data_IF_551194039855
#
_entry.id   IF_551194039855
#
_cell.length_a   1.000
_cell.length_b   1.000
_cell.length_c   1.000
_cell.angle_alpha   90.00
_cell.angle_beta   90.00
_cell.angle_gamma   90.00
#
_symmetry.space_group_name_H-M   'P 1'
#
loop_
_entity.id
_entity.type
_entity.pdbx_description
1 polymer ?
#
# COMPACT_ATOMS: atom_id res chain seq x y z
N UNK A 1 -33.22 -29.08 18.14
CA UNK A 1 -34.47 -27.91 16.91
C UNK A 1 -33.63 -26.71 17.07
N UNK A 2 -32.70 -26.68 15.75
CA UNK A 2 -32.95 -25.35 15.10
C UNK A 2 -32.41 -24.48 15.88
N UNK A 3 -30.66 -24.06 15.62
CA UNK A 3 -29.60 -23.67 14.73
C UNK A 3 -30.19 -24.05 12.95
N UNK A 4 -30.67 -22.52 12.54
CA UNK A 4 -31.29 -21.78 11.56
C UNK A 4 -31.53 -20.26 11.89
N UNK A 5 -30.44 -19.33 12.05
CA UNK A 5 -30.72 -18.03 11.73
C UNK A 5 -29.32 -17.82 11.12
N UNK A 6 -28.72 -18.13 10.20
CA UNK A 6 -27.47 -18.35 9.57
C UNK A 6 -27.54 -17.27 8.77
N UNK A 7 -26.67 -16.32 8.76
CA UNK A 7 -25.83 -16.40 7.07
C UNK A 7 -26.11 -15.80 5.80
N UNK A 8 -27.22 -15.01 6.16
CA UNK A 8 -28.26 -14.64 4.88
C UNK A 8 -27.39 -13.07 4.12
N UNK A 9 -26.09 -12.51 4.58
CA UNK A 9 -25.60 -11.53 3.57
C UNK A 9 -24.08 -12.14 3.57
N UNK A 10 -23.47 -13.10 3.13
CA UNK A 10 -22.28 -13.20 3.30
C UNK A 10 -22.06 -14.58 2.45
N UNK A 11 -22.94 -15.04 1.65
CA UNK A 11 -23.02 -16.18 0.75
C UNK A 11 -23.42 -15.20 -0.65
N UNK A 12 -23.71 -13.97 -0.74
CA UNK A 12 -24.42 -13.21 -2.12
C UNK A 12 -23.47 -12.51 -2.92
N UNK A 13 -22.07 -12.57 -1.93
CA UNK A 13 -20.97 -11.53 -3.07
C UNK A 13 -19.98 -12.76 -3.25
N UNK A 14 -19.94 -14.43 -1.96
CA UNK A 14 -18.99 -15.31 -2.76
C UNK A 14 -19.52 -16.31 -3.71
N UNK A 15 -21.30 -16.05 -3.81
CA UNK A 15 -21.80 -16.98 -4.70
C UNK A 15 -21.65 -16.63 -6.52
N UNK A 16 -21.39 -15.52 -7.19
CA UNK A 16 -21.52 -14.92 -7.83
C UNK A 16 -19.78 -15.13 -8.52
N UNK A 17 -18.28 -15.57 -7.85
CA UNK A 17 -17.60 -15.60 -8.49
C UNK A 17 -17.03 -17.08 -8.77
N UNK A 18 -18.02 -17.96 -7.83
CA UNK A 18 -17.93 -19.91 -8.15
C UNK A 18 -18.67 -20.22 -8.93
N UNK A 19 -19.75 -19.40 -9.51
CA UNK A 19 -20.84 -20.47 -10.69
C UNK A 19 -20.39 -19.78 -11.78
N UNK A 20 -19.66 -18.89 -12.11
CA UNK A 20 -18.85 -18.36 -14.00
C UNK A 20 -18.00 -19.75 -14.48
N UNK A 21 -17.59 -20.30 -13.45
CA UNK A 21 -15.80 -21.44 -13.61
C UNK A 21 -16.29 -22.68 -13.58
N UNK A 22 -17.65 -23.01 -13.34
CA UNK A 22 -18.08 -24.51 -14.13
C UNK A 22 -19.26 -24.19 -14.72
N UNK A 23 -19.44 -25.32 -15.34
CA UNK A 23 -20.76 -25.48 -16.86
C UNK A 23 -20.61 -24.21 -17.68
N UNK A 24 -19.64 -24.04 -18.94
CA UNK A 24 -20.48 -25.10 -20.02
C UNK A 24 -19.30 -25.35 -21.22
N UNK A 25 -19.30 -26.02 -21.71
CA UNK A 25 -18.12 -26.91 -22.74
C UNK A 25 -17.61 -25.91 -24.15
N UNK A 26 -16.06 -26.14 -23.82
CA UNK A 26 -15.48 -25.84 -25.58
C UNK A 26 -15.71 -24.50 -25.90
N UNK A 27 -15.00 -23.57 -25.51
CA UNK A 27 -14.34 -22.62 -26.51
C UNK A 27 -13.41 -22.67 -26.53
N UNK A 28 -12.73 -22.81 -27.46
CA UNK A 28 -11.41 -22.95 -28.61
C UNK A 28 -11.70 -21.69 -29.07
N UNK A 29 -10.78 -20.34 -28.11
CA UNK A 29 -10.48 -19.00 -28.65
C UNK A 29 -9.32 -18.94 -29.55
N UNK A 30 -9.03 -18.78 -30.39
CA UNK A 30 -7.50 -18.06 -31.19
C UNK A 30 -6.55 -17.72 -30.61
N UNK A 31 -5.10 -17.75 -31.12
CA UNK A 31 -4.01 -17.57 -30.54
C UNK A 31 -3.70 -15.79 -30.86
N UNK A 32 -4.92 -14.73 -31.15
CA UNK A 32 -5.09 -13.61 -31.44
C UNK A 32 -5.27 -12.82 -30.82
N UNK A 33 -5.29 -12.57 -29.23
CA UNK A 33 -5.17 -11.77 -28.15
C UNK A 33 -4.15 -11.19 -27.75
N UNK A 34 -2.72 -10.92 -28.30
CA UNK A 34 -1.65 -10.34 -27.78
C UNK A 34 -1.91 -9.11 -27.92
N UNK A 35 -2.85 -8.52 -26.60
CA UNK A 35 -3.28 -6.71 -26.69
C UNK A 35 -3.57 -5.74 -25.44
N UNK A 36 -2.65 -6.51 -24.31
CA UNK A 36 -3.17 -5.69 -23.23
C UNK A 36 -3.72 -4.08 -23.59
N UNK A 37 -4.63 -3.52 -23.58
CA UNK A 37 -4.92 -2.21 -23.98
C UNK A 37 -5.56 -1.76 -22.62
N UNK A 38 -5.33 -0.24 -22.13
CA UNK A 38 -5.50 0.64 -21.71
C UNK A 38 -6.94 0.16 -20.60
N UNK A 39 -8.15 0.09 -21.84
CA UNK A 39 -9.43 -0.14 -21.62
C UNK A 39 -9.65 -1.07 -20.89
N UNK A 40 -9.08 -2.20 -20.79
CA UNK A 40 -8.94 -3.30 -19.80
C UNK A 40 -9.32 -2.57 -18.32
N UNK A 41 -7.98 -2.01 -18.17
CA UNK A 41 -7.19 -0.99 -16.58
C UNK A 41 -8.84 -0.37 -16.26
N UNK A 42 -9.27 0.44 -17.83
CA UNK A 42 -10.66 1.54 -17.05
C UNK A 42 -11.82 0.60 -16.99
N UNK A 43 -12.05 -0.60 -17.15
CA UNK A 43 -13.18 -1.61 -16.84
C UNK A 43 -12.64 -1.60 -15.50
N UNK A 44 -11.53 -2.63 -14.91
CA UNK A 44 -11.66 -2.82 -13.73
C UNK A 44 -11.40 -1.43 -12.80
N UNK A 45 -11.13 -0.63 -13.00
CA UNK A 45 -11.45 1.01 -12.12
C UNK A 45 -13.00 1.26 -12.34
N UNK A 46 -13.56 1.40 -13.30
CA UNK A 46 -15.13 1.95 -12.92
C UNK A 46 -15.47 0.75 -12.46
N UNK A 47 -15.20 -0.78 -12.37
CA UNK A 47 -15.92 -1.67 -11.76
C UNK A 47 -15.52 -1.57 -9.75
N UNK A 48 -14.37 -1.20 -9.60
CA UNK A 48 -14.22 -0.65 -8.51
C UNK A 48 -14.75 0.08 -8.38
N UNK A 49 -14.71 1.76 -8.87
CA UNK A 49 -15.62 2.31 -8.34
C UNK A 49 -16.68 2.73 -7.97
N UNK A 50 -17.73 1.81 -9.03
CA UNK A 50 -19.17 1.33 -8.99
C UNK A 50 -19.63 0.81 -7.35
N UNK A 51 -18.49 -0.03 -7.14
CA UNK A 51 -19.01 -1.48 -5.89
C UNK A 51 -17.81 -0.56 -4.93
N UNK A 52 -17.17 0.15 -5.36
CA UNK A 52 -17.33 1.69 -3.62
C UNK A 52 -18.47 2.80 -3.38
N UNK A 53 -18.98 3.23 -4.67
CA UNK A 53 -20.41 3.78 -4.07
C UNK A 53 -21.29 3.16 -3.99
N UNK A 54 -21.40 1.74 -4.12
CA UNK A 54 -22.10 0.95 -3.76
C UNK A 54 -22.46 0.93 -2.00
N UNK A 55 -21.14 0.32 -2.16
CA UNK A 55 -20.53 0.18 -0.57
C UNK A 55 -20.51 1.46 0.32
N UNK A 56 -19.91 2.25 -0.15
CA UNK A 56 -20.15 4.25 0.21
C UNK A 56 -21.99 4.23 1.12
N UNK A 57 -22.70 4.06 0.04
CA UNK A 57 -24.22 4.35 0.13
C UNK A 57 -24.88 3.20 1.36
N UNK A 58 -24.49 1.73 1.50
CA UNK A 58 -24.70 1.05 2.47
C UNK A 58 -24.12 1.99 3.41
N UNK A 59 -22.71 1.62 4.42
CA UNK A 59 -21.86 2.27 4.99
C UNK A 59 -23.08 3.70 5.75
N UNK A 60 -23.03 4.81 4.50
CA UNK A 60 -23.55 5.49 5.39
C UNK A 60 -25.28 5.46 5.92
N UNK A 61 -26.26 4.71 4.78
CA UNK A 61 -27.28 4.42 5.55
C UNK A 61 -27.46 3.13 6.83
N UNK A 62 -26.24 2.82 6.93
CA UNK A 62 -26.15 1.49 8.63
C UNK A 62 -25.54 3.30 9.58
N UNK A 63 -24.80 4.24 9.34
CA UNK A 63 -24.23 5.00 9.98
C UNK A 63 -25.45 6.41 10.69
N UNK A 64 -27.03 6.39 10.16
CA UNK A 64 -27.65 7.22 10.08
C UNK A 64 -28.28 7.08 9.41
N UNK A 65 -29.66 6.27 9.88
CA UNK A 65 -31.28 6.33 9.45
C UNK A 65 -31.74 7.27 8.83
N UNK A 66 -31.68 8.19 9.70
CA UNK A 66 -33.12 9.48 10.31
C UNK A 66 -31.97 10.25 10.76
N UNK A 67 -32.27 11.84 9.65
CA UNK A 67 -32.41 12.72 10.14
C UNK A 67 -31.59 13.64 9.33
N UNK A 68 -32.15 15.01 8.76
CA UNK A 68 -31.85 15.78 8.45
C UNK A 68 -31.11 16.80 9.00
N UNK A 69 -29.51 17.82 8.12
CA UNK A 69 -29.53 18.32 8.17
C UNK A 69 -29.12 19.91 9.40
N UNK A 70 -29.90 19.74 10.61
CA UNK A 70 -30.05 20.44 11.56
C UNK A 70 -29.77 20.32 12.92
N UNK A 71 -28.82 19.39 13.20
CA UNK A 71 -28.43 18.70 14.64
C UNK A 71 -26.69 18.84 14.08
N UNK A 72 -25.68 19.03 13.11
CA UNK A 72 -24.55 19.03 12.47
C UNK A 72 -24.32 20.68 13.19
N UNK A 73 -25.22 21.54 12.56
CA UNK A 73 -24.97 23.01 13.22
C UNK A 73 -24.84 23.27 14.47
N UNK A 74 -25.47 22.09 15.27
CA UNK A 74 -25.42 22.43 17.06
C UNK A 74 -24.12 21.52 17.95
N UNK A 75 -23.74 20.48 16.87
CA UNK A 75 -22.42 20.30 16.92
C UNK A 75 -21.60 21.54 17.15
N UNK A 76 -21.11 22.20 16.28
CA UNK A 76 -20.00 22.97 15.60
C UNK A 76 -20.19 23.92 16.94
N UNK A 77 -21.10 24.80 17.42
CA UNK A 77 -21.80 25.65 18.43
C UNK A 77 -21.25 25.12 19.82
N UNK A 78 -21.29 24.04 20.21
CA UNK A 78 -21.26 23.03 21.50
C UNK A 78 -19.33 23.10 21.82
N UNK A 79 -18.38 23.74 20.52
CA UNK A 79 -16.91 23.30 20.60
C UNK A 79 -16.35 24.74 21.03
N UNK A 80 -17.03 25.70 21.45
CA UNK A 80 -16.91 26.94 22.26
C UNK A 80 -16.61 27.19 23.31
N UNK A 81 -17.38 26.40 23.84
CA UNK A 81 -17.73 26.30 25.97
C UNK A 81 -16.73 25.56 25.91
N UNK A 82 -15.64 24.86 25.37
CA UNK A 82 -14.62 23.73 25.71
C UNK A 82 -13.36 24.68 26.61
N UNK A 83 -13.50 25.68 26.46
CA UNK A 83 -12.24 25.87 26.80
C UNK A 83 -12.51 26.60 28.33
N UNK A 84 -13.30 26.09 29.38
CA UNK A 84 -13.67 26.71 30.56
C UNK A 84 -13.15 25.84 31.86
N UNK A 85 -13.57 23.98 31.01
CA UNK A 85 -13.16 23.01 31.99
C UNK A 85 -11.81 22.58 32.08
N UNK A 86 -10.35 23.42 31.58
CA UNK A 86 -9.21 22.74 31.94
C UNK A 86 -8.62 23.19 32.99
N UNK A 87 -9.47 22.93 34.34
CA UNK A 87 -8.90 23.52 35.53
C UNK A 87 -9.78 22.79 36.91
N UNK A 88 -9.72 21.34 36.80
CA UNK A 88 -9.31 20.41 37.94
C UNK A 88 -9.87 19.22 37.49
N UNK A 89 -8.57 18.51 37.33
CA UNK A 89 -8.04 16.92 37.11
C UNK A 89 -7.43 16.45 38.29
N UNK A 90 -8.71 15.50 38.92
CA UNK A 90 -7.95 14.21 40.07
C UNK A 90 -7.76 13.43 39.65
N UNK A 91 -6.25 12.87 38.89
CA UNK A 91 -5.75 11.15 39.42
C UNK A 91 -6.11 10.43 38.13
N UNK A 92 -5.35 10.37 37.21
CA UNK A 92 -4.92 9.31 35.88
C UNK A 92 -5.93 7.85 35.57
N UNK A 93 -7.01 7.54 36.25
CA UNK A 93 -8.02 6.73 35.76
C UNK A 93 -9.18 7.13 34.74
N UNK A 94 -9.16 8.33 34.95
CA UNK A 94 -10.25 8.63 34.28
C UNK A 94 -9.64 9.45 32.91
N UNK A 95 -8.66 9.54 32.87
CA UNK A 95 -7.95 10.25 31.46
C UNK A 95 -7.93 9.12 30.76
N UNK A 96 -7.57 7.71 31.06
CA UNK A 96 -6.76 6.87 30.16
C UNK A 96 -8.32 6.27 29.76
N UNK A 97 -9.74 6.25 30.36
CA UNK A 97 -10.75 5.40 30.28
C UNK A 97 -11.27 7.02 29.25
N UNK A 98 -11.05 8.15 28.81
CA UNK A 98 -11.55 8.99 28.21
C UNK A 98 -10.57 8.82 26.69
N UNK A 99 -9.74 8.81 27.10
CA UNK A 99 -8.87 8.61 25.99
C UNK A 99 -8.90 7.33 24.73
N UNK A 100 -9.50 5.89 26.03
CA UNK A 100 -9.95 5.06 25.51
C UNK A 100 -11.05 4.52 24.73
N UNK A 101 -12.00 5.49 25.49
CA UNK A 101 -13.60 5.52 24.72
C UNK A 101 -13.51 6.48 23.76
N UNK A 102 -12.40 7.59 23.68
CA UNK A 102 -12.35 8.37 22.31
C UNK A 102 -11.62 7.80 21.15
N UNK A 103 -10.84 7.21 21.60
CA UNK A 103 -10.38 5.95 20.58
C UNK A 103 -11.10 5.29 19.77
N UNK A 104 -12.25 4.26 20.38
CA UNK A 104 -12.98 3.72 20.36
C UNK A 104 -14.26 4.25 19.09
N UNK A 105 -14.59 5.86 19.43
CA UNK A 105 -15.22 6.20 19.07
C UNK A 105 -14.78 6.92 17.32
N UNK A 106 -13.39 7.44 17.25
CA UNK A 106 -12.59 7.86 16.48
C UNK A 106 -12.41 6.50 15.65
N UNK A 107 -11.64 5.69 16.09
CA UNK A 107 -10.81 4.27 15.54
C UNK A 107 -12.28 3.34 14.84
N UNK A 108 -12.39 3.01 16.00
CA UNK A 108 -13.03 1.70 16.47
C UNK A 108 -12.49 0.55 17.49
N UNK A 109 -13.16 -0.66 17.83
CA UNK A 109 -12.83 -1.42 18.79
C UNK A 109 -11.29 -2.34 17.70
N UNK A 110 -10.91 -2.80 18.54
CA UNK A 110 -9.72 -3.87 17.73
C UNK A 110 -10.31 -4.79 16.63
N UNK A 111 -11.81 -5.01 17.38
CA UNK A 111 -12.22 -5.83 16.23
C UNK A 111 -12.76 -5.54 14.77
N UNK A 112 -13.44 -3.77 14.97
CA UNK A 112 -13.23 -2.81 13.65
C UNK A 112 -11.79 -2.84 12.38
N UNK A 113 -11.15 -2.50 13.69
CA UNK A 113 -9.83 -2.33 13.06
C UNK A 113 -9.07 -3.57 12.43
N UNK A 114 -9.17 -4.81 13.23
CA UNK A 114 -9.17 -5.91 12.26
C UNK A 114 -9.85 -6.48 10.86
N UNK A 115 -11.05 -6.07 11.23
CA UNK A 115 -11.75 -6.34 10.07
C UNK A 115 -11.57 -5.41 9.00
N UNK A 116 -11.40 -4.58 9.09
CA UNK A 116 -10.61 -3.34 8.38
C UNK A 116 -9.50 -3.81 7.66
N UNK A 117 -8.15 -4.14 8.18
CA UNK A 117 -6.99 -4.87 7.97
C UNK A 117 -7.17 -6.36 7.07
N UNK A 118 -8.03 -6.66 7.79
CA UNK A 118 -8.51 -8.29 6.49
C UNK A 118 -9.04 -7.80 5.20
N UNK A 119 -9.50 -6.97 5.04
CA UNK A 119 -10.58 -6.48 3.90
C UNK A 119 -9.73 -6.21 2.86
N UNK A 120 -8.53 -4.95 3.39
CA UNK A 120 -7.53 -4.78 2.63
C UNK A 120 -6.60 -5.88 2.21
N UNK A 121 -6.45 -6.79 2.69
CA UNK A 121 -5.05 -8.34 3.02
C UNK A 121 -6.41 -9.18 1.72
N UNK A 122 -7.30 -8.93 1.80
CA UNK A 122 -8.08 -9.71 0.78
C UNK A 122 -8.16 -9.10 -0.42
N UNK A 123 -8.52 -7.82 -0.89
CA UNK A 123 -8.32 -7.58 -1.39
C UNK A 123 -7.32 -7.14 -2.70
N UNK A 124 -6.07 -6.94 -1.73
CA UNK A 124 -4.68 -7.23 -2.48
C UNK A 124 -4.44 -8.44 -3.11
N UNK A 125 -4.97 -9.42 -2.33
CA UNK A 125 -4.96 -10.84 -2.58
C UNK A 125 -5.88 -11.35 -4.09
N UNK A 126 -6.86 -10.70 -4.19
CA UNK A 126 -7.70 -10.52 -5.58
C UNK A 126 -6.89 -10.08 -6.15
N UNK A 127 -6.46 -8.76 -6.49
CA UNK A 127 -5.67 -7.79 -7.42
C UNK A 127 -4.53 -8.45 -7.93
N UNK A 128 -3.63 -9.45 -6.87
CA UNK A 128 -2.53 -10.07 -7.23
C UNK A 128 -2.91 -11.22 -8.03
N UNK A 129 -4.50 -11.85 -8.04
CA UNK A 129 -4.12 -13.16 -9.36
C UNK A 129 -3.69 -12.74 -10.08
N UNK A 130 -3.67 -11.74 -11.10
CA UNK A 130 -3.76 -11.68 -12.47
C UNK A 130 -2.68 -11.16 -13.23
N UNK A 131 -2.06 -10.56 -12.60
CA UNK A 131 -0.17 -10.26 -13.00
C UNK A 131 0.47 -10.56 -12.17
N UNK A 132 1.82 -11.50 -12.79
CA UNK A 132 2.57 -12.33 -12.08
C UNK A 132 3.82 -11.17 -12.13
N UNK A 133 3.74 -10.07 -12.98
CA UNK A 133 5.22 -9.01 -12.74
C UNK A 133 4.35 -7.81 -11.76
N UNK A 134 3.56 -7.33 -11.14
CA UNK A 134 3.25 -6.28 -10.29
C UNK A 134 2.69 -6.66 -9.30
N UNK A 135 3.31 -6.78 -7.84
CA UNK A 135 2.34 -7.01 -6.47
C UNK A 135 1.49 -5.77 -6.29
N UNK A 136 0.56 -5.66 -6.29
CA UNK A 136 -0.03 -4.63 -5.68
C UNK A 136 -0.12 -5.22 -4.02
N UNK A 137 0.01 -3.77 -3.07
CA UNK A 137 0.56 -4.01 -1.48
C UNK A 137 -0.98 -2.42 -1.03
N UNK A 138 -1.89 -2.58 -0.86
CA UNK A 138 -2.18 -1.46 -0.04
C UNK A 138 -1.30 -1.14 1.45
N UNK A 139 -1.57 -0.11 1.45
CA UNK A 139 -0.57 0.68 2.35
C UNK A 139 -1.50 2.03 3.69
N UNK A 140 -0.87 2.69 4.44
CA UNK A 140 -1.37 3.45 5.50
C UNK A 140 -2.44 3.56 5.80
N UNK A 141 -2.83 4.37 6.55
CA UNK A 141 -3.72 4.62 7.80
C UNK A 141 -5.06 3.72 7.22
N UNK A 142 -5.86 3.78 6.12
CA UNK A 142 -6.98 2.70 5.81
C UNK A 142 -6.68 1.17 5.77
N UNK A 143 -5.45 1.11 5.00
CA UNK A 143 -5.35 -0.02 5.08
C UNK A 143 -4.84 -0.87 6.24
N UNK A 144 -4.21 -0.19 7.11
CA UNK A 144 -3.40 -0.52 8.82
C UNK A 144 -4.58 -0.64 9.45
N UNK A 145 -6.29 -0.11 9.29
CA UNK A 145 -7.31 -0.32 10.05
C UNK A 145 -7.72 1.11 10.69
N UNK A 146 -7.09 2.00 10.19
CA UNK A 146 -7.17 3.57 11.25
C UNK A 146 -8.26 4.45 10.24
N UNK A 147 -9.28 4.55 10.06
CA UNK A 147 -10.52 4.72 9.27
C UNK A 147 -10.28 6.89 10.30
N UNK A 148 -9.25 7.69 9.87
CA UNK A 148 -9.34 8.76 9.91
C UNK A 148 -10.10 9.76 9.37
N UNK A 149 -10.72 10.78 9.86
CA UNK A 149 -11.51 12.13 8.73
C UNK A 149 -10.04 12.28 8.00
N UNK A 150 -10.27 12.75 6.85
CA UNK A 150 -9.25 12.80 5.70
C UNK A 150 -8.23 12.17 5.23
N UNK A 151 -8.53 10.70 5.50
CA UNK A 151 -7.56 9.37 4.76
C UNK A 151 -8.13 9.31 3.73
N UNK A 152 -6.75 9.31 3.13
CA UNK A 152 -6.88 9.36 1.55
C UNK A 152 -6.65 6.82 1.41
N UNK A 153 -6.69 6.43 0.22
CA UNK A 153 -6.51 5.52 -0.34
C UNK A 153 -4.35 5.13 -0.83
N UNK A 154 -3.91 4.64 0.33
CA UNK A 154 -2.09 4.27 -0.17
C UNK A 154 -2.47 2.92 -1.32
N UNK A 155 -1.66 2.96 -2.30
CA UNK A 155 -1.62 1.63 -2.90
C UNK A 155 -0.22 1.97 -3.66
N UNK A 156 0.70 0.68 -3.25
CA UNK A 156 2.01 0.24 -3.28
C UNK A 156 1.74 -0.55 -5.17
N UNK A 157 2.28 -0.53 -6.20
CA UNK A 157 2.56 -0.93 -6.72
C UNK A 157 3.52 -1.34 -6.78
N UNK A 158 4.33 -3.17 -7.02
CA UNK A 158 6.02 -3.63 -6.67
C UNK A 158 6.80 -4.14 -8.11
N UNK A 159 7.08 -3.62 -8.80
CA UNK A 159 7.98 -4.40 -9.67
C UNK A 159 8.56 -5.47 -9.07
N UNK A 160 7.64 -6.89 -9.34
CA UNK A 160 8.02 -8.56 -9.27
C UNK A 160 9.59 -8.62 -10.63
N UNK A 161 9.46 -7.72 -11.32
CA UNK A 161 10.59 -8.42 -12.70
C UNK A 161 11.76 -8.11 -12.45
N UNK A 162 11.82 -6.28 -11.74
CA UNK A 162 13.21 -6.26 -11.31
C UNK A 162 14.12 -6.83 -9.99
N UNK A 163 15.34 -7.50 -10.63
CA UNK A 163 15.76 -8.00 -9.03
C UNK A 163 16.91 -6.47 -8.47
N UNK A 164 16.34 -6.24 -7.31
CA UNK A 164 18.02 -5.23 -6.88
C UNK A 164 18.83 -5.82 -5.78
N UNK A 165 19.52 -5.85 -5.97
CA UNK A 165 20.74 -6.69 -5.54
C UNK A 165 22.29 -5.72 -4.84
N UNK A 166 22.67 -5.95 -3.85
CA UNK A 166 24.04 -5.06 -3.29
C UNK A 166 25.02 -5.95 -3.90
N UNK A 167 25.17 -7.06 -4.43
CA UNK A 167 26.40 -7.17 -5.25
C UNK A 167 26.35 -6.63 -6.55
N UNK A 168 27.37 -5.66 -6.74
CA UNK A 168 28.01 -5.48 -8.45
C UNK A 168 28.43 -6.93 -8.59
N UNK A 169 27.51 -7.35 -10.10
CA UNK A 169 27.66 -8.23 -11.08
C UNK A 169 28.48 -8.31 -12.27
N UNK A 170 29.60 -8.29 -12.72
CA UNK A 170 29.63 -8.87 -14.44
C UNK A 170 29.09 -9.80 -14.93
N UNK A 171 26.94 -9.29 -15.67
CA UNK A 171 26.67 -10.50 -16.26
C UNK A 171 26.90 -10.61 -17.56
N UNK A 172 27.53 -11.04 -17.71
CA UNK A 172 27.89 -12.31 -19.24
C UNK A 172 26.61 -12.71 -19.89
N UNK A 173 25.86 -13.39 -19.50
CA UNK A 173 25.04 -14.28 -19.67
C UNK A 173 23.81 -13.62 -19.73
N UNK A 174 22.55 -13.71 -20.83
CA UNK A 174 21.08 -13.21 -20.10
C UNK A 174 20.41 -13.48 -19.43
N UNK A 175 19.68 -12.87 -18.38
CA UNK A 175 19.12 -12.96 -17.67
C UNK A 175 17.49 -12.95 -17.70
N UNK A 176 16.53 -13.72 -16.85
CA UNK A 176 15.59 -13.70 -16.48
C UNK A 176 14.53 -12.32 -16.08
N UNK A 177 15.61 -11.67 -15.16
CA UNK A 177 15.01 -10.01 -14.76
C UNK A 177 15.69 -9.26 -14.77
N UNK A 178 15.50 -8.11 -15.12
CA UNK A 178 16.28 -6.68 -15.30
C UNK A 178 16.69 -6.92 -14.07
N UNK A 179 18.44 -6.29 -13.89
CA UNK A 179 19.13 -6.27 -13.04
C UNK A 179 19.85 -5.35 -12.41
N UNK A 180 19.73 -4.39 -11.31
CA UNK A 180 19.75 -3.10 -10.72
C UNK A 180 20.74 -3.37 -9.56
N UNK A 181 21.64 -2.80 -9.48
CA UNK A 181 22.65 -2.57 -7.93
C UNK A 181 22.34 -1.58 -7.36
N UNK A 182 22.05 -1.92 -6.36
CA UNK A 182 22.03 -0.38 -5.06
C UNK A 182 23.17 -0.34 -4.51
N UNK A 183 23.21 0.72 -4.86
CA UNK A 183 24.68 1.62 -4.07
C UNK A 183 24.07 2.04 -2.32
N UNK A 184 24.36 1.57 -1.85
CA UNK A 184 24.16 1.26 -0.57
C UNK A 184 25.10 2.04 0.84
N UNK A 185 26.19 3.56 -0.07
CA UNK A 185 26.70 4.16 0.89
C UNK A 185 26.75 5.53 0.40
N UNK A 186 25.78 6.27 0.41
CA UNK A 186 25.50 7.54 -0.21
C UNK A 186 25.59 8.30 0.92
N UNK A 187 26.00 9.88 0.73
CA UNK A 187 25.84 10.84 1.85
C UNK A 187 24.56 11.19 2.54
N UNK A 188 23.41 10.43 1.69
CA UNK A 188 21.91 10.91 2.22
C UNK A 188 21.65 9.85 2.76
N UNK A 189 21.35 9.66 3.93
CA UNK A 189 21.05 8.94 4.92
C UNK A 189 19.36 8.78 4.40
N UNK A 190 18.85 7.37 4.19
CA UNK A 190 17.14 6.95 3.56
C UNK A 190 17.37 7.21 2.45
N UNK A 191 18.22 7.29 1.45
CA UNK A 191 18.53 7.42 -0.16
C UNK A 191 19.38 6.58 -0.38
N UNK A 192 19.21 6.21 -1.71
CA UNK A 192 20.19 5.39 -2.46
C UNK A 192 20.56 5.57 -3.82
N UNK A 193 21.54 5.18 -5.00
CA UNK A 193 21.50 5.48 -6.19
C UNK A 193 21.32 4.05 -6.27
N UNK A 194 20.92 3.62 -7.71
CA UNK A 194 20.50 2.35 -8.47
C UNK A 194 20.98 2.01 -9.67
N UNK A 195 21.79 1.83 -9.89
CA UNK A 195 23.13 1.29 -10.92
C UNK A 195 22.41 0.26 -11.89
N UNK A 196 22.28 0.86 -13.08
CA UNK A 196 21.61 -0.36 -14.04
C UNK A 196 22.91 -1.47 -14.47
N UNK A 197 22.49 -2.75 -14.46
CA UNK A 197 23.76 -3.85 -15.10
C UNK A 197 22.65 -4.30 -15.85
N UNK A 198 21.67 -4.68 -16.61
CA UNK A 198 21.40 -5.35 -17.28
C UNK A 198 19.70 -5.48 -17.73
N UNK A 199 19.12 -5.23 -18.80
CA UNK A 199 17.66 -6.00 -19.12
C UNK A 199 17.58 -7.50 -18.82
N UNK A 200 16.44 -7.77 -18.61
CA UNK A 200 16.38 -8.93 -18.50
C UNK A 200 14.91 -9.51 -19.34
N UNK A 201 15.12 -10.62 -19.93
CA UNK A 201 14.19 -11.49 -20.99
C UNK A 201 12.73 -11.28 -20.49
N UNK A 202 11.95 -11.16 -19.27
CA UNK A 202 10.74 -10.52 -18.94
C UNK A 202 10.64 -9.36 -19.04
N UNK A 203 9.22 -8.73 -19.71
CA UNK A 203 8.90 -7.33 -19.77
C UNK A 203 8.62 -6.66 -18.63
N UNK A 204 9.38 -5.80 -18.83
CA UNK A 204 9.04 -4.29 -17.33
C UNK A 204 7.83 -3.67 -17.66
N UNK A 205 7.18 -3.43 -16.71
CA UNK A 205 6.28 -2.40 -16.88
C UNK A 205 6.16 -1.14 -16.25
N UNK A 206 7.07 -1.05 -15.46
CA UNK A 206 7.79 0.10 -15.17
C UNK A 206 9.52 1.03 -15.09
N UNK A 207 9.55 0.13 -15.93
CA UNK A 207 11.03 0.66 -16.58
C UNK A 207 11.20 0.38 -18.39
N UNK A 208 11.36 1.81 -18.67
CA UNK A 208 11.88 2.11 -20.17
C UNK A 208 13.47 1.90 -20.41
N UNK A 209 13.93 2.16 -21.16
CA UNK A 209 14.96 2.42 -22.03
C UNK A 209 15.61 3.93 -21.34
N UNK A 210 14.32 5.05 -21.27
CA UNK A 210 14.09 6.46 -20.73
C UNK A 210 14.52 6.80 -19.99
N UNK A 211 14.27 5.66 -18.61
CA UNK A 211 14.72 5.36 -16.97
C UNK A 211 15.91 5.37 -17.24
N UNK A 212 16.78 5.12 -17.73
CA UNK A 212 18.22 4.93 -17.96
C UNK A 212 19.10 6.24 -18.25
N UNK A 213 20.26 6.73 -17.29
CA UNK A 213 20.29 7.94 -17.52
C UNK A 213 22.44 7.31 -17.46
N UNK A 214 22.79 8.29 -18.65
CA UNK A 214 24.43 7.51 -18.64
C UNK A 214 25.14 9.08 -17.76
N UNK A 215 25.80 8.34 -16.93
CA UNK A 215 26.58 9.64 -16.18
C UNK A 215 28.36 9.03 -16.27
N UNK A 216 29.13 9.78 -15.63
CA UNK A 216 30.60 9.57 -15.74
C UNK A 216 30.81 7.78 -15.25
N UNK A 217 29.94 7.80 -13.86
CA UNK A 217 30.58 6.16 -13.14
C UNK A 217 29.19 5.48 -13.59
N UNK A 218 28.74 5.43 -14.54
CA UNK A 218 27.90 4.70 -14.93
C UNK A 218 26.28 4.93 -15.32
N UNK A 219 25.68 3.73 -15.58
CA UNK A 219 24.12 4.12 -15.93
C UNK A 219 23.08 3.89 -14.71
N UNK A 220 22.61 4.85 -14.42
CA UNK A 220 21.91 4.77 -13.37
C UNK A 220 20.59 4.78 -13.88
N UNK A 221 19.61 4.50 -12.89
CA UNK A 221 18.06 4.44 -12.70
C UNK A 221 17.32 6.27 -12.46
N UNK A 222 16.97 7.10 -13.25
CA UNK A 222 16.71 7.93 -13.02
C UNK A 222 14.93 8.19 -12.13
N UNK A 223 15.16 8.76 -11.12
CA UNK A 223 13.45 9.05 -10.59
C UNK A 223 12.48 9.68 -11.31
N UNK A 224 13.24 10.89 -11.97
CA UNK A 224 12.15 11.49 -12.14
C UNK A 224 11.84 11.07 -13.99
N UNK A 225 12.48 10.43 -14.71
CA UNK A 225 12.46 9.55 -15.85
C UNK A 225 11.09 8.47 -15.42
N UNK A 226 11.78 7.71 -14.62
CA UNK A 226 10.60 6.37 -14.18
C UNK A 226 9.26 7.13 -13.58
N UNK A 227 9.21 8.23 -12.81
CA UNK A 227 7.60 8.35 -12.68
C UNK A 227 6.75 9.04 -14.00
N UNK A 228 7.58 9.78 -14.40
CA UNK A 228 7.17 10.37 -15.76
C UNK A 228 6.81 9.49 -17.05
N UNK A 229 7.40 8.26 -17.00
CA UNK A 229 7.30 6.89 -17.91
C UNK A 229 5.63 6.42 -17.25
N UNK A 230 6.13 6.00 -15.94
CA UNK A 230 4.83 5.59 -15.25
C UNK A 230 3.42 6.85 -15.87
N UNK A 231 3.50 7.65 -15.74
CA UNK A 231 2.64 9.18 -15.71
C UNK A 231 1.85 9.15 -16.99
N UNK A 232 2.68 9.22 -17.90
CA UNK A 232 2.40 8.68 -19.72
C UNK A 232 1.83 7.55 -19.76
N UNK A 233 2.49 6.64 -19.44
CA UNK A 233 1.37 5.02 -19.36
C UNK A 233 0.27 5.02 -18.42
N UNK A 234 -0.30 5.71 -17.73
CA UNK A 234 -1.58 5.98 -17.12
C UNK A 234 -2.70 6.00 -18.19
N UNK A 235 -2.55 7.37 -19.04
CA UNK A 235 -3.39 8.13 -20.01
C UNK A 235 -4.35 8.47 -19.56
N UNK A 236 -4.29 8.91 -18.12
CA UNK A 236 -5.29 9.76 -17.22
C UNK A 236 -4.63 10.72 -16.77
N UNK A 237 -5.27 11.89 -17.35
CA UNK A 237 -4.78 12.86 -16.95
C UNK A 237 -5.62 13.86 -15.65
N UNK A 238 -6.21 12.87 -15.16
CA UNK A 238 -6.72 13.17 -13.42
C UNK A 238 -5.33 13.41 -12.08
N UNK A 239 -4.70 12.15 -12.79
CA UNK A 239 -3.62 12.36 -11.53
C UNK A 239 -2.34 13.09 -12.27
N UNK A 240 -1.98 13.60 -10.71
CA UNK A 240 -0.37 14.28 -10.98
C UNK A 240 0.24 13.79 -10.29
N UNK A 241 1.41 14.40 -9.75
CA UNK A 241 3.09 13.59 -9.59
C UNK A 241 2.71 14.31 -7.52
N UNK A 242 2.60 14.08 -7.12
CA UNK A 242 2.52 13.96 -5.58
C UNK A 242 3.82 13.27 -4.66
N UNK A 243 4.77 13.85 -4.58
CA UNK A 243 5.89 13.44 -3.62
C UNK A 243 6.46 11.99 -4.78
N UNK A 244 6.56 11.03 -4.10
CA UNK A 244 6.86 9.83 -4.87
C UNK A 244 5.48 9.06 -5.80
N UNK A 245 4.15 9.65 -5.87
CA UNK A 245 3.19 9.42 -5.91
C UNK A 245 2.41 10.07 -7.09
N UNK A 246 1.74 8.57 -7.64
CA UNK A 246 0.72 9.47 -8.51
C UNK A 246 -0.55 9.60 -7.65
N UNK A 247 -1.46 10.78 -7.77
CA UNK A 247 -2.15 10.92 -6.93
C UNK A 247 -3.33 11.53 -7.89
N UNK A 248 -4.59 11.32 -7.02
CA UNK A 248 -5.93 11.94 -8.08
C UNK A 248 -5.96 13.31 -7.64
N UNK A 249 -6.72 13.76 -8.60
CA UNK A 249 -7.22 15.24 -8.70
C UNK A 249 -7.55 15.48 -7.25
N UNK A 250 -7.88 15.00 -6.39
CA UNK A 250 -9.03 14.84 -5.25
C UNK A 250 -8.35 14.90 -3.87
N UNK A 251 -6.90 14.35 -3.99
CA UNK A 251 -6.35 13.81 -3.33
C UNK A 251 -6.58 12.48 -2.14
N UNK A 252 -7.52 11.48 -3.17
CA UNK A 252 -8.37 10.64 -2.33
C UNK A 252 -7.68 9.39 -2.59
N UNK A 253 -6.58 9.23 -3.62
CA UNK A 253 -5.95 8.29 -3.84
C UNK A 253 -4.17 8.44 -4.08
N UNK A 254 -3.32 7.68 -3.57
CA UNK A 254 -1.88 8.01 -3.78
C UNK A 254 -1.30 6.43 -4.23
N UNK A 255 -1.19 6.44 -5.32
CA UNK A 255 0.10 5.17 -6.12
C UNK A 255 1.19 5.47 -6.33
N UNK A 256 2.19 4.87 -5.25
CA UNK A 256 3.48 4.54 -4.77
C UNK A 256 3.69 3.45 -6.07
N UNK A 257 4.92 3.89 -6.95
CA UNK A 257 5.52 2.28 -8.18
C UNK A 257 6.71 2.40 -7.39
N UNK A 258 6.72 1.07 -6.99
CA UNK A 258 8.09 0.73 -5.92
C UNK A 258 9.20 -0.33 -6.80
N UNK A 259 10.13 -0.55 -6.19
CA UNK A 259 11.23 -1.05 -6.87
C UNK A 259 11.54 -2.09 -5.25
N UNK A 260 11.42 -3.26 -5.44
CA UNK A 260 12.13 -3.73 -3.88
C UNK A 260 13.39 -4.31 -4.10
N UNK A 261 13.96 -3.94 -2.95
CA UNK A 261 15.12 -4.24 -2.30
C UNK A 261 14.93 -5.59 -1.27
N UNK A 262 15.53 -6.67 -1.57
CA UNK A 262 15.24 -7.79 -0.05
C UNK A 262 16.81 -7.35 0.65
N UNK A 263 16.88 -6.42 0.67
CA UNK A 263 18.18 -6.19 1.67
C UNK A 263 17.70 -4.83 2.30
N UNK A 264 18.01 -4.59 3.87
CA UNK A 264 17.41 -3.86 4.70
C UNK A 264 18.93 -2.57 4.51
N UNK A 265 19.17 -1.03 4.68
CA UNK A 265 19.94 -0.05 4.71
C UNK A 265 20.78 -0.62 5.95
N UNK A 266 22.04 -0.42 6.12
CA UNK A 266 23.31 -0.52 7.32
C UNK A 266 22.70 0.34 7.80
N UNK A 267 22.09 1.59 8.05
CA UNK A 267 20.87 2.15 9.20
C UNK A 267 19.97 1.39 10.16
N UNK A 268 19.65 0.67 9.17
CA UNK A 268 18.32 -0.41 9.86
C UNK A 268 18.53 -1.26 10.84
N UNK A 269 20.12 -1.81 11.08
CA UNK A 269 20.92 -2.23 12.26
C UNK A 269 20.61 -2.28 13.47
N UNK A 270 20.83 -1.12 13.46
CA UNK A 270 20.33 -0.22 15.08
C UNK A 270 19.04 -0.28 15.47
N UNK A 271 17.78 -0.66 14.78
CA UNK A 271 16.44 -1.03 14.70
C UNK A 271 16.70 -2.57 14.74
N UNK A 272 16.86 -3.41 13.80
CA UNK A 272 17.25 -5.06 14.34
C UNK A 272 17.99 -5.45 14.95
N UNK A 273 19.17 -4.57 16.04
CA UNK A 273 20.16 -5.33 17.12
C UNK A 273 19.02 -4.82 18.41
N UNK A 274 18.57 -3.94 18.38
CA UNK A 274 17.77 -3.27 19.51
C UNK A 274 17.34 -4.21 20.65
N UNK A 275 17.38 -4.28 21.90
CA UNK A 275 17.34 -5.67 22.80
C UNK A 275 15.42 -4.68 23.13
N UNK A 276 14.75 -5.42 23.23
CA UNK A 276 13.08 -5.24 23.57
C UNK A 276 12.62 -6.55 24.09
N UNK A 277 11.78 -6.12 25.18
CA UNK A 277 11.07 -6.92 26.33
C UNK A 277 9.90 -7.56 25.81
N UNK A 278 9.09 -7.00 24.41
CA UNK A 278 8.07 -7.56 24.60
C UNK A 278 7.30 -7.41 22.94
N UNK A 279 7.25 -6.50 21.98
CA UNK A 279 7.20 -5.86 21.00
C UNK A 279 8.47 -4.86 20.09
N UNK A 280 8.10 -5.53 19.04
CA UNK A 280 7.75 -6.33 18.30
C UNK A 280 7.75 -8.07 18.58
N UNK A 281 7.17 -8.90 18.36
CA UNK A 281 7.52 -10.88 17.96
C UNK A 281 8.72 -10.73 17.74
N UNK A 282 9.45 -11.61 17.54
CA UNK A 282 10.59 -11.87 16.88
C UNK A 282 10.37 -12.59 15.20
N UNK A 283 9.44 -13.26 15.48
CA UNK A 283 8.45 -13.70 14.10
C UNK A 283 8.61 -12.32 13.24
N UNK A 284 7.89 -11.27 13.62
CA UNK A 284 7.65 -9.59 12.67
C UNK A 284 8.81 -9.23 12.51
N UNK A 285 10.12 -9.30 13.36
CA UNK A 285 11.03 -8.85 13.21
C UNK A 285 11.99 -9.72 12.07
N UNK A 286 11.65 -10.93 12.04
CA UNK A 286 11.72 -12.19 11.16
C UNK A 286 11.57 -11.68 9.74
N UNK A 287 10.61 -11.71 9.54
CA UNK A 287 9.53 -10.75 8.28
C UNK A 287 10.02 -10.05 7.77
N UNK A 288 10.12 -8.91 8.73
CA UNK A 288 10.80 -7.38 7.98
C UNK A 288 11.56 -7.53 7.85
N UNK A 289 12.86 -8.14 8.25
CA UNK A 289 14.26 -8.93 7.57
C UNK A 289 13.84 -9.17 6.25
N UNK A 290 13.79 -10.66 6.05
CA UNK A 290 13.21 -10.87 4.91
C UNK A 290 12.65 -10.51 3.83
N UNK A 291 11.66 -9.64 4.44
CA UNK A 291 10.88 -8.85 3.00
C UNK A 291 11.51 -7.66 2.77
N UNK A 292 12.72 -7.30 3.51
CA UNK A 292 13.53 -6.04 3.13
C UNK A 292 12.99 -4.49 3.05
N UNK A 293 13.22 -4.15 1.86
CA UNK A 293 12.48 -2.65 1.80
C UNK A 293 11.91 -2.10 0.55
N UNK A 294 11.70 -0.73 0.13
CA UNK A 294 11.49 -0.32 -1.10
C UNK A 294 11.70 0.18 -1.06
N UNK A 295 11.75 0.87 -2.61
CA UNK A 295 12.28 2.04 -3.20
C UNK A 295 11.32 3.03 -4.34
N UNK A 296 11.37 3.85 -3.38
CA UNK A 296 10.44 5.04 -4.33
C UNK A 296 10.72 6.04 -5.23
N UNK A 297 10.70 6.30 -6.29
CA UNK A 297 11.43 7.49 -7.15
C UNK A 297 11.17 8.94 -6.58
N UNK A 298 11.60 9.38 -5.68
CA UNK A 298 11.69 10.55 -4.94
C UNK A 298 13.14 10.61 -4.39
N UNK A 299 13.63 11.61 -4.65
CA UNK A 299 15.20 12.48 -4.26
C UNK A 299 14.61 13.64 -3.06
N UNK A 300 15.88 13.95 -2.78
CA UNK A 300 15.79 14.90 -1.48
C UNK A 300 15.31 16.52 -2.71
N UNK A 301 14.56 17.21 -1.74
CA UNK A 301 14.13 18.60 -3.03
C UNK A 301 15.71 19.54 -3.05
N UNK A 302 16.55 19.37 -2.52
CA UNK A 302 17.21 20.70 -2.37
C UNK A 302 19.14 20.45 -2.84
N UNK A 303 19.10 19.53 -3.89
CA UNK A 303 20.19 18.69 -4.59
C UNK A 303 20.17 18.77 -5.98
N UNK A 304 21.31 18.31 -6.32
CA UNK A 304 21.67 18.49 -7.80
C UNK A 304 21.86 17.04 -8.55
N UNK A 305 21.82 16.45 -7.82
CA UNK A 305 21.96 14.34 -8.36
C UNK A 305 20.69 14.42 -7.50
N UNK A 306 19.52 14.88 -7.43
CA UNK A 306 17.98 14.46 -6.26
C UNK A 306 17.52 13.26 -7.63
N UNK A 307 17.67 13.72 -8.73
CA UNK A 307 17.04 13.01 -10.23
C UNK A 307 17.62 11.40 -10.03
N UNK A 308 19.10 11.09 -9.47
CA UNK A 308 19.17 9.68 -9.22
C UNK A 308 19.52 9.30 -8.03
N UNK A 309 18.54 9.98 -6.96
CA UNK A 309 18.56 9.56 -5.62
C UNK A 309 16.99 8.75 -5.47
N UNK A 310 16.73 7.54 -5.06
CA UNK A 310 16.04 6.62 -4.88
C UNK A 310 15.59 6.53 -3.24
N UNK A 311 14.37 7.52 -2.48
CA UNK A 311 13.83 7.01 -1.18
C UNK A 311 13.65 5.83 -0.46
N UNK A 312 14.59 4.79 0.33
CA UNK A 312 14.31 3.74 0.79
C UNK A 312 12.81 4.19 1.96
N UNK A 313 11.70 3.11 1.23
CA UNK A 313 10.34 3.56 2.89
C UNK A 313 10.63 2.04 3.42
N UNK A 314 10.12 1.98 4.30
CA UNK A 314 9.80 1.20 5.22
C UNK A 314 8.11 0.90 5.35
N UNK A 315 7.35 1.18 4.78
CA UNK A 315 6.14 0.94 4.31
C UNK A 315 5.64 -0.30 4.82
N UNK A 316 6.15 -1.45 3.89
CA UNK A 316 6.18 -2.78 4.27
C UNK A 316 6.31 -3.11 5.90
N UNK A 317 7.48 -2.75 6.06
CA UNK A 317 7.65 -2.93 8.00
C UNK A 317 6.41 -1.79 8.25
N UNK A 318 5.91 -0.85 8.54
CA UNK A 318 5.34 -0.25 9.01
C UNK A 318 4.02 -0.40 9.53
N UNK A 319 3.23 -1.20 8.01
CA UNK A 319 2.18 -2.08 8.06
C UNK A 319 1.92 -3.50 8.51
N UNK A 320 3.26 -4.11 8.56
CA UNK A 320 3.33 -5.11 9.83
C UNK A 320 3.57 -5.11 11.01
N UNK A 321 3.93 -3.96 11.85
CA UNK A 321 4.26 -3.42 13.01
C UNK A 321 3.08 -3.09 13.73
N UNK A 322 2.29 -2.32 12.31
CA UNK A 322 0.60 -1.99 12.99
C UNK A 322 -0.19 -3.04 13.09
N UNK A 323 0.08 -4.20 12.34
CA UNK A 323 -0.84 -5.09 12.10
C UNK A 323 -0.73 -6.23 13.45
N UNK A 324 0.73 -5.92 13.71
CA UNK A 324 1.29 -6.86 14.95
C UNK A 324 0.80 -6.01 16.58
N UNK A 325 0.59 -5.19 16.63
CA UNK A 325 0.01 -4.30 17.91
C UNK A 325 -1.42 -4.80 18.44
N UNK A 326 -2.38 -5.40 17.58
CA UNK A 326 -3.15 -6.10 17.87
C UNK A 326 -3.58 -7.79 17.41
N UNK A 327 -2.61 -8.04 18.25
CA UNK A 327 -2.44 -9.37 18.72
C UNK A 327 -1.66 -9.97 20.09
N UNK A 328 -1.87 -9.56 20.79
CA UNK A 328 -1.81 -10.06 22.19
C UNK A 328 -2.44 -11.77 21.75
N UNK A 329 -2.82 -12.42 21.34
CA UNK A 329 -3.30 -13.66 22.06
C UNK A 329 -4.06 -14.64 20.40
N UNK A 330 -3.66 -14.29 19.03
CA UNK A 330 -4.57 -15.09 18.09
C UNK A 330 -2.89 -15.89 17.47
N UNK A 331 -2.71 -17.21 17.44
CA UNK A 331 -2.16 -18.41 16.48
C UNK A 331 -3.42 -17.51 15.61
N UNK A 332 -3.24 -17.36 14.23
CA UNK A 332 -3.60 -17.33 13.24
C UNK A 332 -2.79 -17.60 12.23
N UNK A 333 -2.15 -18.76 11.95
CA UNK A 333 -1.49 -19.31 10.98
C UNK A 333 -2.44 -19.68 9.96
N UNK A 334 -2.20 -18.69 8.99
CA UNK A 334 -2.93 -18.96 7.06
C UNK A 334 -1.45 -18.76 6.34
N UNK A 335 -1.69 -20.28 5.78
CA UNK A 335 -0.96 -20.91 5.01
C UNK A 335 -1.23 -20.37 3.90
#
# INVERSE_FOLDING_TARGET
MRSTFLVYNLEISMAFIITELADDGGIVISNDVFGFTIRQFERMYKDCLDRRKKHENLIMNLRYPDKGSNEYLKFINKCTDCNKEYLSWTENESIENHLVNHLIRTIGTEIDVRKRQILFMLHDKICNTHDENITQISSGSLAEGLNLPGSDIDVMFVDAVVNVTRIERNIKHPVQRTEVFMETDTDHPGFTTLKFVTVGKRANKFLSNECIVNTHTGQYLSTTNFINYIKQGTQDHNFSTHGPCLSDKDQTMDMAFCLRSKYLPYHAMSWILRHRRQWPPNVIIDKIIKNGCLLVPIGPNTMSDSDLLWRISFSFAEKQLVHSFISPNSCVTVY
#
